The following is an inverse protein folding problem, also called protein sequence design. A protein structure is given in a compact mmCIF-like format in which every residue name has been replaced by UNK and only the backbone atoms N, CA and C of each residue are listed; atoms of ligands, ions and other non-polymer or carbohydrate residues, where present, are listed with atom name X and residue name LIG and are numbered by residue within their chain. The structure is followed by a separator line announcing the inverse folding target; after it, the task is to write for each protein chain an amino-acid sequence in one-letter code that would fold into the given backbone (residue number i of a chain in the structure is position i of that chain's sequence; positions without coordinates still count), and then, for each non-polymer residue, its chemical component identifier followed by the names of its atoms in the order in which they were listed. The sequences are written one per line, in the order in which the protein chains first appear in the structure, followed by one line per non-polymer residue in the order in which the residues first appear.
data_IF_079175604635
#
_entry.id   IF_079175604635
#
_cell.length_a   1.000
_cell.length_b   1.000
_cell.length_c   1.000
_cell.angle_alpha   90.00
_cell.angle_beta   90.00
_cell.angle_gamma   90.00
#
_symmetry.space_group_name_H-M   'P 1'
#
loop_
_entity.id
_entity.type
_entity.pdbx_description
1 polymer ?
#
# COMPACT_ATOMS: atom_id res chain seq x y z
N UNK A 1 -36.61 -25.36 -31.89
CA UNK A 1 -36.26 -25.41 -30.43
C UNK A 1 -37.10 -24.50 -29.67
N UNK A 2 -37.62 -24.70 -28.50
CA UNK A 2 -39.01 -24.24 -27.84
C UNK A 2 -38.42 -22.58 -27.46
N UNK A 3 -38.51 -21.72 -27.30
CA UNK A 3 -38.27 -20.52 -26.55
C UNK A 3 -37.57 -20.92 -25.03
N UNK A 4 -38.42 -21.72 -24.18
CA UNK A 4 -38.36 -22.19 -22.76
C UNK A 4 -36.67 -23.03 -22.96
N UNK A 5 -36.29 -23.94 -23.85
CA UNK A 5 -35.38 -24.29 -24.12
C UNK A 5 -34.17 -23.93 -24.48
N UNK A 6 -34.19 -22.70 -24.89
CA UNK A 6 -33.44 -21.64 -25.32
C UNK A 6 -32.90 -21.10 -23.71
N UNK A 7 -33.79 -20.39 -23.03
CA UNK A 7 -33.81 -19.88 -21.71
C UNK A 7 -33.41 -20.69 -20.40
N UNK A 8 -33.70 -22.04 -20.82
CA UNK A 8 -32.77 -22.81 -19.82
C UNK A 8 -31.23 -23.16 -20.22
N UNK A 9 -31.28 -23.37 -21.08
CA UNK A 9 -29.74 -23.21 -21.91
C UNK A 9 -28.88 -21.89 -21.81
N UNK A 10 -29.30 -21.11 -22.01
CA UNK A 10 -28.80 -19.34 -21.80
C UNK A 10 -28.24 -19.60 -19.93
N UNK A 11 -29.32 -19.78 -18.71
CA UNK A 11 -29.40 -19.87 -17.95
C UNK A 11 -28.18 -20.97 -17.06
N UNK A 12 -28.16 -21.82 -18.13
CA UNK A 12 -27.34 -22.69 -17.68
C UNK A 12 -25.89 -22.30 -18.11
N UNK A 13 -25.29 -21.50 -18.93
CA UNK A 13 -24.76 -21.07 -19.25
C UNK A 13 -24.17 -19.86 -18.63
N UNK A 14 -24.84 -19.03 -18.01
CA UNK A 14 -24.57 -18.16 -17.29
C UNK A 14 -24.01 -18.36 -15.77
N UNK A 15 -24.93 -19.84 -15.57
CA UNK A 15 -24.28 -19.93 -13.98
C UNK A 15 -23.11 -20.98 -14.25
N UNK A 16 -22.75 -21.74 -15.18
CA UNK A 16 -21.16 -21.87 -15.65
C UNK A 16 -20.39 -20.96 -16.08
N UNK A 17 -20.35 -19.75 -16.48
CA UNK A 17 -19.83 -18.46 -16.72
C UNK A 17 -19.57 -18.35 -15.08
N UNK A 18 -20.75 -18.06 -14.26
CA UNK A 18 -20.54 -17.13 -12.65
C UNK A 18 -19.59 -18.12 -12.01
N UNK A 19 -19.18 -19.27 -11.96
CA UNK A 19 -18.68 -20.52 -11.37
C UNK A 19 -17.52 -20.44 -11.95
N UNK A 20 -17.35 -20.44 -13.19
CA UNK A 20 -15.89 -20.54 -13.63
C UNK A 20 -15.04 -19.01 -13.16
N UNK A 21 -15.94 -17.68 -13.72
CA UNK A 21 -15.42 -16.82 -12.80
C UNK A 21 -14.99 -16.24 -11.34
N UNK A 22 -16.11 -17.12 -10.66
CA UNK A 22 -15.74 -16.58 -8.57
C UNK A 22 -14.57 -17.76 -8.92
N UNK A 23 -14.36 -18.88 -9.64
CA UNK A 23 -12.99 -20.06 -9.01
C UNK A 23 -11.85 -19.09 -10.17
N UNK A 24 -12.06 -18.48 -10.78
CA UNK A 24 -10.78 -18.01 -11.41
C UNK A 24 -10.22 -16.97 -10.22
N UNK A 25 -11.56 -15.90 -9.96
CA UNK A 25 -11.08 -14.98 -8.76
C UNK A 25 -10.71 -15.44 -7.33
N UNK A 26 -10.71 -16.49 -7.32
CA UNK A 26 -9.88 -16.98 -5.94
C UNK A 26 -8.87 -17.64 -5.97
N UNK A 27 -8.63 -18.48 -7.21
CA UNK A 27 -7.21 -18.89 -7.58
C UNK A 27 -6.52 -17.84 -7.69
N UNK A 28 -6.89 -16.54 -8.43
CA UNK A 28 -5.84 -14.98 -8.48
C UNK A 28 -5.76 -14.81 -7.11
N UNK A 29 -6.65 -14.69 -6.21
CA UNK A 29 -6.13 -13.98 -4.51
C UNK A 29 -5.76 -15.03 -3.98
N UNK A 30 -5.96 -16.57 -3.80
CA UNK A 30 -4.75 -17.49 -3.30
C UNK A 30 -3.32 -17.13 -3.80
N UNK A 31 -3.25 -17.34 -5.55
CA UNK A 31 -2.16 -17.00 -6.06
C UNK A 31 -1.31 -15.80 -5.43
N UNK A 32 -1.90 -14.47 -5.08
CA UNK A 32 -1.21 -13.33 -4.81
C UNK A 32 -0.97 -13.42 -3.55
N UNK A 33 -2.00 -13.88 -2.69
CA UNK A 33 -1.37 -14.06 -1.45
C UNK A 33 -0.86 -15.29 -0.81
N UNK A 34 0.04 -15.96 -1.53
CA UNK A 34 1.23 -16.89 -1.30
C UNK A 34 2.27 -16.76 -2.01
N UNK A 35 2.50 -15.91 -3.07
CA UNK A 35 3.34 -15.16 -3.89
C UNK A 35 4.27 -14.15 -3.33
N UNK A 36 5.07 -13.89 -3.71
CA UNK A 36 5.63 -12.31 -3.14
C UNK A 36 5.10 -11.74 -4.33
N UNK A 37 5.06 -10.17 -3.76
CA UNK A 37 4.36 -8.95 -5.15
C UNK A 37 5.80 -9.22 -6.54
N UNK A 38 5.16 -8.93 -7.80
CA UNK A 38 5.69 -8.89 -9.07
C UNK A 38 6.75 -8.38 -9.09
N UNK A 39 8.22 -8.75 -9.74
CA UNK A 39 9.17 -8.06 -9.71
C UNK A 39 8.86 -6.48 -9.90
N UNK A 40 8.26 -5.95 -11.22
CA UNK A 40 7.84 -4.78 -11.72
C UNK A 40 7.57 -3.89 -10.43
N UNK A 41 6.71 -4.18 -9.24
CA UNK A 41 5.98 -3.70 -8.10
C UNK A 41 7.20 -3.72 -7.18
N UNK A 42 8.21 -4.54 -6.89
CA UNK A 42 9.21 -4.91 -6.07
C UNK A 42 10.17 -3.50 -6.71
N UNK A 43 10.43 -3.68 -7.82
CA UNK A 43 11.37 -2.48 -8.45
C UNK A 43 10.98 -0.69 -8.45
N UNK A 44 9.54 -0.87 -8.09
CA UNK A 44 8.96 0.62 -7.97
C UNK A 44 8.87 0.98 -6.36
N UNK A 45 8.96 -0.15 -5.65
CA UNK A 45 8.97 0.26 -4.33
C UNK A 45 10.37 0.73 -3.86
N UNK A 46 11.43 -0.42 -4.43
CA UNK A 46 12.96 0.17 -4.56
C UNK A 46 13.11 1.43 -5.11
N UNK A 47 12.65 1.88 -5.78
CA UNK A 47 12.79 2.86 -6.80
C UNK A 47 12.28 4.52 -5.73
N UNK A 48 11.14 4.11 -5.28
CA UNK A 48 9.99 5.24 -4.33
C UNK A 48 11.00 5.17 -3.00
N UNK A 49 11.62 4.12 -2.93
CA UNK A 49 12.26 4.22 -1.21
C UNK A 49 13.62 5.10 -1.84
N UNK A 50 14.22 4.94 -2.52
CA UNK A 50 15.22 5.40 -3.21
C UNK A 50 15.14 6.85 -3.28
N UNK A 51 14.17 7.37 -4.00
CA UNK A 51 13.90 8.72 -4.01
C UNK A 51 13.29 9.64 -2.71
N UNK A 52 13.64 9.11 -1.95
CA UNK A 52 12.48 9.30 -0.49
C UNK A 52 13.86 9.27 0.49
N UNK A 53 14.51 8.58 0.61
CA UNK A 53 15.57 8.94 1.14
C UNK A 53 16.73 9.66 0.52
N UNK A 54 17.06 10.30 -0.96
CA UNK A 54 17.57 11.22 -1.35
C UNK A 54 17.14 12.50 -0.80
N UNK A 55 15.85 12.51 -0.77
CA UNK A 55 14.97 13.67 0.05
C UNK A 55 15.64 13.63 0.98
N UNK A 56 15.52 12.85 2.08
CA UNK A 56 15.51 12.90 3.30
C UNK A 56 17.04 13.31 3.36
N UNK A 57 18.20 12.74 2.97
CA UNK A 57 19.68 13.62 2.67
C UNK A 57 19.40 14.96 2.13
N UNK A 58 18.77 15.19 1.33
CA UNK A 58 19.10 16.33 0.40
C UNK A 58 18.33 17.66 2.01
N UNK A 59 17.26 17.21 2.44
CA UNK A 59 16.32 18.35 3.35
C UNK A 59 17.48 18.01 4.61
N UNK A 60 17.63 16.87 5.31
CA UNK A 60 18.04 16.80 6.78
C UNK A 60 18.93 16.69 6.47
N UNK A 61 19.99 16.20 5.75
CA UNK A 61 21.61 16.03 5.62
C UNK A 61 22.18 15.17 6.22
N UNK A 62 21.13 13.92 7.10
CA UNK A 62 21.57 12.55 7.95
C UNK A 62 21.25 11.72 7.12
N UNK A 63 21.66 10.57 7.13
CA UNK A 63 22.00 9.50 6.59
C UNK A 63 20.84 8.41 7.95
N UNK A 64 19.60 8.27 7.44
CA UNK A 64 19.13 7.24 7.95
C UNK A 64 18.57 5.72 7.66
N UNK A 65 19.85 4.72 8.19
CA UNK A 65 19.20 3.20 8.37
C UNK A 65 18.29 2.92 8.51
N UNK A 66 17.18 2.31 7.62
CA UNK A 66 15.34 1.78 7.46
C UNK A 66 15.22 0.70 7.09
N UNK A 67 14.77 -0.16 7.80
CA UNK A 67 14.84 -1.50 7.18
C UNK A 67 13.42 -1.14 6.83
N UNK A 68 12.83 -1.40 5.45
CA UNK A 68 11.40 -1.38 4.85
C UNK A 68 11.27 -2.47 4.14
N UNK A 69 10.44 -3.48 4.47
CA UNK A 69 9.27 -4.78 3.98
C UNK A 69 8.23 -4.65 3.35
N UNK A 70 7.88 -5.79 3.06
CA UNK A 70 6.65 -5.84 2.50
C UNK A 70 5.97 -6.99 3.70
N UNK A 71 4.89 -7.19 4.22
CA UNK A 71 4.48 -7.88 4.80
C UNK A 71 2.91 -8.44 4.82
N UNK A 72 2.73 -9.39 4.96
CA UNK A 72 0.76 -10.13 4.69
C UNK A 72 0.35 -10.57 6.31
N UNK A 73 1.02 -10.33 7.17
CA UNK A 73 0.50 -10.18 8.47
C UNK A 73 -0.11 -9.10 9.54
N UNK A 74 -0.74 -8.16 8.16
CA UNK A 74 -1.31 -6.86 8.65
C UNK A 74 -2.82 -7.09 8.64
N UNK A 75 -3.43 -5.97 9.48
CA UNK A 75 -4.87 -6.41 9.80
C UNK A 75 -5.54 -5.13 8.04
N UNK A 76 -6.31 -5.81 7.62
CA UNK A 76 -7.41 -4.80 6.90
C UNK A 76 -7.08 -3.85 6.58
N UNK A 77 -7.32 -2.99 8.20
CA UNK A 77 -7.25 -1.57 7.84
C UNK A 77 -5.72 -0.73 7.51
N UNK A 78 -4.59 -1.14 7.97
CA UNK A 78 -3.53 -0.74 7.95
C UNK A 78 -3.04 -0.63 6.43
N UNK A 79 -2.20 0.83 6.16
CA UNK A 79 -1.35 0.44 5.14
C UNK A 79 -0.37 0.43 4.93
N UNK A 80 0.97 0.67 5.98
CA UNK A 80 2.03 0.74 6.50
C UNK A 80 1.40 0.58 8.30
N UNK A 81 3.05 0.52 8.61
CA UNK A 81 3.29 0.90 9.85
C UNK A 81 4.65 0.90 10.44
N UNK A 82 5.36 1.83 10.67
CA UNK A 82 6.86 2.28 11.26
C UNK A 82 7.00 1.60 13.07
N UNK A 83 7.87 0.89 12.71
CA UNK A 83 8.52 0.55 13.98
C UNK A 83 9.86 0.93 14.72
N UNK A 84 9.84 1.55 16.09
CA UNK A 84 10.92 1.91 16.58
C UNK A 84 11.44 1.27 17.89
N UNK A 85 11.84 -0.15 17.58
CA UNK A 85 12.83 -1.14 18.87
C UNK A 85 14.10 -1.18 18.84
N UNK A 86 14.33 -0.97 20.25
CA UNK A 86 16.33 -1.41 20.20
C UNK A 86 16.57 -0.68 19.49
N UNK A 87 16.79 0.60 19.23
CA UNK A 87 17.74 1.77 18.33
C UNK A 87 17.02 1.37 16.54
N UNK A 88 16.60 0.32 16.82
CA UNK A 88 16.24 0.09 15.38
C UNK A 88 15.05 0.61 14.71
N UNK A 89 14.81 1.36 13.42
CA UNK A 89 13.67 1.66 12.77
C UNK A 89 13.37 0.99 11.73
N UNK A 90 12.26 0.39 11.56
CA UNK A 90 11.44 -0.47 10.41
C UNK A 90 10.44 -0.12 9.75
N UNK A 91 9.93 -0.01 8.89
CA UNK A 91 8.84 -0.07 8.26
C UNK A 91 8.35 -1.65 7.37
N UNK A 92 6.82 -1.20 7.75
CA UNK A 92 6.44 -2.19 7.41
C UNK A 92 4.98 -1.95 6.44
N UNK A 93 5.27 -2.41 5.09
CA UNK A 93 4.22 -2.50 4.00
C UNK A 93 3.04 -3.23 3.94
N UNK A 94 1.71 -2.82 4.22
CA UNK A 94 1.09 -4.24 3.84
C UNK A 94 1.06 -4.38 2.06
N UNK A 95 1.09 -5.33 1.97
CA UNK A 95 1.05 -6.32 1.10
C UNK A 95 -0.15 -6.51 0.32
N UNK A 96 -1.43 -7.00 0.78
CA UNK A 96 -2.44 -6.68 0.51
C UNK A 96 -3.25 -5.18 -0.11
N UNK A 97 -2.31 -4.11 0.43
CA UNK A 97 -2.79 -2.94 -0.49
C UNK A 97 -2.22 -2.72 -1.49
N UNK A 98 -1.66 -3.17 -2.23
CA UNK A 98 -0.59 -3.18 -2.90
C UNK A 98 -1.35 -3.60 -4.37
N UNK A 99 -2.37 -4.97 -4.07
CA UNK A 99 -3.28 -4.84 -5.11
C UNK A 99 -5.11 -4.46 -4.92
N UNK A 100 -4.94 -3.37 -3.96
CA UNK A 100 -5.97 -2.57 -3.72
C UNK A 100 -6.03 -0.90 -4.88
N UNK A 101 -4.65 -0.77 -4.50
CA UNK A 101 -4.29 0.74 -4.62
C UNK A 101 -3.04 0.97 -4.30
N UNK A 102 -2.21 0.63 -5.73
CA UNK A 102 -0.83 0.85 -6.45
C UNK A 102 -0.18 1.98 -6.20
N UNK A 103 -0.44 2.44 -6.92
CA UNK A 103 -0.01 3.85 -6.68
C UNK A 103 0.05 4.66 -5.75
N UNK A 104 -0.87 4.88 -4.96
CA UNK A 104 -1.35 5.25 -3.75
C UNK A 104 -0.47 4.45 -2.69
N UNK A 105 0.02 3.39 -2.51
CA UNK A 105 1.10 2.63 -1.62
C UNK A 105 2.42 3.31 -2.06
N UNK A 106 2.39 3.61 -2.97
CA UNK A 106 4.18 3.71 -3.53
C UNK A 106 4.04 5.62 -3.48
N UNK A 107 3.05 6.47 -4.14
CA UNK A 107 3.26 7.89 -3.82
C UNK A 107 2.96 8.36 -2.27
N UNK A 108 1.93 7.73 -1.68
CA UNK A 108 1.58 8.23 -0.45
C UNK A 108 1.91 7.54 0.78
N UNK A 109 1.88 6.26 0.65
CA UNK A 109 2.31 5.16 2.06
C UNK A 109 4.02 5.17 2.47
N UNK A 110 4.52 5.27 1.39
CA UNK A 110 5.99 5.17 1.46
C UNK A 110 6.21 6.55 2.30
N UNK A 111 6.13 7.91 1.48
CA UNK A 111 6.78 8.88 2.53
C UNK A 111 6.13 9.01 3.77
N UNK A 112 4.67 8.63 3.80
CA UNK A 112 3.94 8.65 4.81
C UNK A 112 5.00 7.78 6.41
N UNK A 113 5.47 7.00 5.89
CA UNK A 113 5.78 6.08 6.97
C UNK A 113 7.51 6.48 7.00
N UNK A 114 8.17 6.80 6.12
CA UNK A 114 9.18 7.48 6.31
C UNK A 114 9.39 8.54 6.99
N UNK A 115 8.34 9.84 6.95
CA UNK A 115 8.18 10.41 8.15
C UNK A 115 7.82 10.42 9.12
N UNK A 116 7.54 9.19 9.65
CA UNK A 116 7.27 8.57 11.21
C UNK A 116 8.63 8.32 11.33
N UNK A 117 9.22 7.77 10.53
CA UNK A 117 10.34 6.83 10.66
C UNK A 117 11.59 8.27 10.87
N UNK A 118 11.53 9.36 10.47
CA UNK A 118 12.25 10.31 10.37
C UNK A 118 11.82 11.39 11.50
N UNK A 119 10.82 11.32 12.27
CA UNK A 119 10.52 11.35 13.76
C UNK A 119 11.10 10.88 14.58
N UNK A 120 11.18 9.42 15.08
CA UNK A 120 11.81 8.92 15.53
C UNK A 120 13.56 9.02 14.86
N UNK A 121 14.25 9.01 14.10
CA UNK A 121 15.43 9.16 14.40
C UNK A 121 16.03 10.47 14.81
N UNK A 122 15.07 11.60 14.59
CA UNK A 122 15.09 13.21 15.43
C UNK A 122 15.05 13.18 16.63
N UNK A 123 14.75 12.06 17.60
CA UNK A 123 13.54 12.17 19.08
C UNK A 123 13.16 12.60 19.00
N UNK A 124 12.12 12.99 18.23
CA UNK A 124 10.66 14.20 18.58
C UNK A 124 9.43 13.24 18.63
N UNK A 125 9.35 12.09 19.34
CA UNK A 125 8.53 11.06 19.34
C UNK A 125 8.04 10.98 20.69
N UNK A 126 8.18 12.56 21.27
CA UNK A 126 7.55 12.53 22.58
C UNK A 126 6.30 12.82 23.18
N UNK A 127 5.09 12.45 21.61
CA UNK A 127 4.15 13.36 22.03
C UNK A 127 3.45 11.53 21.93
N UNK A 128 2.26 11.30 22.14
CA UNK A 128 1.16 9.93 21.83
C UNK A 128 0.75 9.86 20.26
N UNK A 129 0.24 11.80 19.57
CA UNK A 129 -0.04 11.82 18.44
C UNK A 129 1.08 11.57 17.43
N UNK A 130 1.37 10.10 16.76
CA UNK A 130 2.07 10.12 15.73
C UNK A 130 2.18 11.07 14.93
N UNK A 131 0.99 11.86 14.42
CA UNK A 131 0.40 12.61 13.19
C UNK A 131 0.64 14.07 13.58
N UNK A 132 2.05 14.82 13.89
CA UNK A 132 2.26 16.12 14.83
C UNK A 132 2.33 17.32 13.69
N UNK A 133 2.58 17.97 13.44
CA UNK A 133 2.53 19.13 12.17
C UNK A 133 4.18 18.61 12.24
N UNK A 134 4.94 18.74 12.42
CA UNK A 134 6.26 18.08 12.29
C UNK A 134 6.39 16.83 11.50
N UNK A 135 5.77 15.71 12.14
CA UNK A 135 5.20 15.10 10.53
C UNK A 135 4.53 15.12 10.12
N UNK A 136 4.05 15.82 9.47
CA UNK A 136 3.34 16.67 8.95
C UNK A 136 4.06 17.06 7.79
N UNK A 137 4.77 18.17 7.99
CA UNK A 137 6.23 19.03 7.06
C UNK A 137 6.96 17.95 6.38
N UNK A 138 7.61 17.17 8.15
CA UNK A 138 8.42 15.74 7.18
C UNK A 138 7.73 15.28 6.23
N UNK A 139 6.42 14.50 5.93
CA UNK A 139 5.69 13.99 5.25
C UNK A 139 5.60 14.61 3.35
N UNK A 140 5.50 15.97 3.48
CA UNK A 140 5.42 17.05 2.33
C UNK A 140 6.39 17.06 1.65
N UNK A 141 7.62 17.10 2.66
CA UNK A 141 9.10 17.11 1.87
C UNK A 141 9.63 15.77 1.68
N UNK A 142 9.53 14.96 1.72
CA UNK A 142 9.21 13.45 1.31
C UNK A 142 8.21 13.04 0.23
N UNK A 143 7.91 14.55 -0.59
CA UNK A 143 6.79 14.44 -1.68
C UNK A 143 5.66 13.70 -1.48
N UNK A 144 4.94 13.46 0.06
CA UNK A 144 3.51 12.66 -0.04
C UNK A 144 2.43 14.11 -0.11
N UNK A 145 1.95 13.87 -1.43
CA UNK A 145 0.50 14.49 -1.65
C UNK A 145 -0.27 14.87 -0.53
N UNK A 146 -0.96 14.38 0.30
CA UNK A 146 -2.02 14.20 1.05
C UNK A 146 -1.45 14.24 2.67
N UNK A 147 -0.71 13.54 2.75
CA UNK A 147 0.13 13.56 4.68
C UNK A 147 -0.99 13.56 5.72
N UNK A 148 -2.05 13.01 5.53
CA UNK A 148 -2.98 13.15 6.27
C UNK A 148 -3.21 11.79 7.24
N UNK A 149 -3.65 12.13 8.39
CA UNK A 149 -3.95 10.37 9.24
C UNK A 149 -4.48 9.63 8.67
N UNK A 150 -5.74 9.72 8.19
CA UNK A 150 -6.83 9.35 7.32
C UNK A 150 -6.75 9.10 5.87
N UNK A 151 -6.58 7.55 5.48
CA UNK A 151 -6.91 7.56 3.81
C UNK A 151 -8.47 7.30 3.12
N UNK A 152 -7.91 8.86 2.36
CA UNK A 152 -9.15 9.22 2.09
C UNK A 152 -9.82 8.23 0.99
N UNK A 153 -10.81 7.48 0.97
CA UNK A 153 -11.57 6.34 0.38
C UNK A 153 -11.96 6.57 -0.59
N UNK A 154 -12.12 8.29 -0.96
CA UNK A 154 -13.07 8.39 -2.65
C UNK A 154 -11.57 8.66 -3.32
N UNK A 155 -10.11 9.14 -2.90
CA UNK A 155 -9.14 8.62 -3.68
C UNK A 155 -9.09 7.51 -4.03
N UNK A 156 -8.89 6.07 -3.15
CA UNK A 156 -9.04 4.94 -3.25
C UNK A 156 -9.99 4.18 -4.31
N UNK A 157 -10.90 4.64 -4.21
CA UNK A 157 -12.36 4.71 -5.22
C UNK A 157 -11.37 5.29 -6.87
N UNK A 158 -11.69 6.19 -7.06
CA UNK A 158 -10.94 6.84 -8.33
C UNK A 158 -9.79 5.87 -8.82
N UNK A 159 -8.80 6.10 -8.05
CA UNK A 159 -7.41 5.04 -8.69
C UNK A 159 -7.73 3.22 -8.72
N UNK A 160 -8.72 3.12 -8.25
CA UNK A 160 -9.67 1.48 -8.93
C UNK A 160 -10.15 1.99 -10.08
N UNK A 161 -11.11 3.23 -10.54
CA UNK A 161 -11.13 3.26 -11.62
C UNK A 161 -10.48 3.42 -12.71
N UNK A 162 -9.20 4.38 -12.38
CA UNK A 162 -8.21 4.08 -13.34
C UNK A 162 -7.42 3.13 -14.10
N UNK A 163 -7.46 1.74 -13.26
CA UNK A 163 -7.05 0.15 -13.80
C UNK A 163 -8.33 -0.41 -14.56
N UNK A 164 -8.83 -0.01 -14.84
CA UNK A 164 -9.96 -0.78 -16.07
C UNK A 164 -9.58 -0.05 -17.72
#
# INVERSE_FOLDING_TARGET
MSITKKLEIFFILLILFSLGYISYSYYQNEHFNHNPLSPEIQEKIIQRENEVVSLIKRHYRINVDIDMSVSDEFSSQLYGLTQYHDGQIRIYLNKKRFKESKNYMLEEVIPHEYAHALVFALNEHRTKDGHTQLWQDICLKLDGKICTRYVDNEEIISQKMEIR
#
